data_IF_322715366577
#
_entry.id   IF_322715366577
#
_cell.length_a   1.000
_cell.length_b   1.000
_cell.length_c   1.000
_cell.angle_alpha   90.00
_cell.angle_beta   90.00
_cell.angle_gamma   90.00
#
_symmetry.space_group_name_H-M   'P 1'
#
loop_
_entity.id
_entity.type
_entity.pdbx_description
1 polymer ?
#
# COMPACT_ATOMS: atom_id res chain seq x y z
N UNK A 1 17.78 18.32 11.08
CA UNK A 1 16.81 18.13 10.10
C UNK A 1 17.19 16.58 10.21
N UNK A 2 16.47 15.62 10.80
CA UNK A 2 16.30 14.46 10.35
C UNK A 2 15.20 14.60 9.24
N UNK A 3 15.88 13.84 8.19
CA UNK A 3 14.90 13.40 6.61
C UNK A 3 13.78 12.56 7.07
N UNK A 4 12.55 13.02 6.76
CA UNK A 4 11.17 11.87 6.64
C UNK A 4 11.45 10.98 5.83
N UNK A 5 11.76 9.51 6.35
CA UNK A 5 12.20 8.19 5.77
C UNK A 5 10.44 7.45 5.52
N UNK A 6 10.19 6.55 4.47
CA UNK A 6 9.02 6.15 3.88
C UNK A 6 9.26 4.94 3.63
N UNK A 7 9.15 3.67 4.44
CA UNK A 7 9.29 2.28 4.28
C UNK A 7 7.90 1.94 3.32
N UNK A 8 8.40 0.79 2.55
CA UNK A 8 7.43 0.20 1.44
C UNK A 8 7.53 -1.25 2.31
N UNK A 9 6.38 -1.77 2.79
CA UNK A 9 6.43 -3.01 3.54
C UNK A 9 5.52 -4.06 2.79
N UNK A 10 5.62 -5.41 2.35
CA UNK A 10 4.94 -5.75 1.18
C UNK A 10 4.18 -7.31 2.28
N UNK A 11 3.37 -8.11 1.88
CA UNK A 11 2.73 -9.13 2.61
C UNK A 11 2.18 -9.95 1.74
N UNK A 12 2.28 -11.25 1.49
CA UNK A 12 1.35 -12.19 0.67
C UNK A 12 -0.47 -11.95 1.57
N UNK A 13 -0.68 -11.84 0.40
CA UNK A 13 -2.49 -11.65 0.86
C UNK A 13 -3.46 -13.12 0.96
N UNK A 14 -2.74 -14.03 0.91
CA UNK A 14 -3.53 -15.69 0.54
C UNK A 14 -2.88 -17.30 1.46
N UNK A 15 -1.84 -16.32 2.73
CA UNK A 15 -0.87 -17.98 3.13
C UNK A 15 -1.66 -17.25 4.75
N UNK A 16 -1.71 -18.11 5.67
CA UNK A 16 -2.03 -18.29 6.94
C UNK A 16 -0.83 -17.91 8.18
N UNK A 17 0.17 -16.98 7.75
CA UNK A 17 0.95 -16.66 8.39
C UNK A 17 1.61 -15.27 7.85
N UNK A 18 0.51 -14.34 7.02
CA UNK A 18 0.54 -13.11 6.63
C UNK A 18 0.77 -12.22 7.65
N UNK A 19 1.52 -12.59 9.19
CA UNK A 19 1.69 -11.49 10.26
C UNK A 19 2.96 -10.89 10.25
N UNK A 20 3.67 -11.19 8.75
CA UNK A 20 5.18 -10.55 8.82
C UNK A 20 5.10 -9.97 7.72
N UNK A 21 5.23 -8.51 8.11
CA UNK A 21 5.45 -7.41 7.13
C UNK A 21 6.81 -7.38 6.65
N UNK A 22 7.09 -7.28 5.46
CA UNK A 22 8.80 -7.44 4.64
C UNK A 22 9.32 -5.82 4.50
N UNK A 23 10.08 -5.25 4.86
CA UNK A 23 10.14 -4.70 4.00
C UNK A 23 10.91 -4.69 2.90
N UNK A 24 10.86 -4.08 1.78
CA UNK A 24 11.47 -3.93 0.59
C UNK A 24 12.29 -2.32 0.16
N UNK A 25 12.03 -1.72 0.83
CA UNK A 25 12.38 -0.79 0.17
C UNK A 25 12.36 0.99 1.28
N UNK A 26 13.15 2.05 1.27
CA UNK A 26 13.06 3.03 2.50
C UNK A 26 13.06 4.27 1.01
N UNK A 27 12.44 4.97 1.13
CA UNK A 27 12.38 6.40 0.25
C UNK A 27 12.34 7.77 0.92
N UNK A 28 13.18 8.64 0.49
CA UNK A 28 12.91 10.19 1.09
C UNK A 28 11.74 10.89 0.62
N UNK A 29 10.78 10.19 -0.26
CA UNK A 29 9.50 10.60 -0.98
C UNK A 29 8.43 9.80 -1.06
N UNK A 30 6.99 10.17 -0.61
CA UNK A 30 5.86 8.99 -0.69
C UNK A 30 5.86 9.17 -1.41
N UNK A 31 5.65 9.48 -2.68
CA UNK A 31 5.10 8.92 -4.15
C UNK A 31 6.30 8.41 -4.25
N UNK A 32 7.42 8.11 -4.46
CA UNK A 32 8.14 6.79 -4.90
C UNK A 32 8.21 5.86 -4.05
N UNK A 33 7.70 5.64 -2.56
CA UNK A 33 7.39 4.53 -1.88
C UNK A 33 5.98 3.89 -2.41
N UNK A 34 4.77 4.60 -2.74
CA UNK A 34 3.75 4.69 -2.88
C UNK A 34 3.94 3.65 -4.65
N UNK A 35 4.80 4.51 -5.71
CA UNK A 35 5.11 3.69 -6.72
C UNK A 35 5.73 2.59 -6.62
N UNK A 36 6.67 2.19 -5.67
CA UNK A 36 7.18 0.95 -5.17
C UNK A 36 6.05 -0.28 -4.83
N UNK A 37 5.39 0.00 -4.30
CA UNK A 37 4.43 -1.04 -3.59
C UNK A 37 3.52 -1.03 -4.77
N UNK A 38 2.94 0.02 -5.60
CA UNK A 38 1.89 -0.42 -6.85
C UNK A 38 2.76 -1.46 -7.75
N UNK A 39 3.81 -0.66 -7.93
CA UNK A 39 4.55 -1.53 -8.99
C UNK A 39 4.94 -3.15 -8.37
N UNK A 40 4.88 -3.70 -7.10
CA UNK A 40 5.26 -4.28 -6.78
C UNK A 40 3.96 -5.48 -6.54
N UNK A 41 2.60 -4.92 -6.27
CA UNK A 41 1.41 -5.62 -6.69
C UNK A 41 1.20 -5.79 -8.08
N UNK A 42 1.34 -4.69 -9.03
CA UNK A 42 1.40 -5.42 -10.12
C UNK A 42 1.92 -6.71 -10.75
N UNK A 43 3.27 -6.71 -10.53
CA UNK A 43 4.17 -7.98 -10.57
C UNK A 43 3.15 -9.43 -9.36
N UNK A 44 2.75 -8.89 -8.43
CA UNK A 44 2.26 -10.33 -7.39
C UNK A 44 0.79 -9.73 -7.03
N UNK A 45 -0.62 -9.94 -7.83
CA UNK A 45 -1.71 -8.91 -7.45
C UNK A 45 -2.12 -9.87 -6.06
N UNK A 46 -1.53 -10.95 -5.39
CA UNK A 46 -1.50 -11.61 -4.52
C UNK A 46 -0.44 -10.99 -3.04
N UNK A 47 -0.19 -9.95 -3.66
CA UNK A 47 0.73 -9.13 -2.00
C UNK A 47 -0.29 -7.94 -2.08
N UNK A 48 -0.42 -7.85 -0.75
CA UNK A 48 -0.55 -6.43 0.11
C UNK A 48 0.62 -5.36 0.15
N UNK A 49 0.67 -4.16 0.12
CA UNK A 49 1.83 -3.35 0.65
C UNK A 49 1.03 -2.01 1.20
N UNK A 50 2.06 -1.91 2.28
CA UNK A 50 1.46 -0.82 2.86
C UNK A 50 2.91 0.61 2.42
N UNK A 51 2.87 1.69 3.47
CA UNK A 51 4.14 2.71 3.26
C UNK A 51 3.78 3.52 4.53
N UNK A 52 4.81 2.84 5.34
CA UNK A 52 4.91 3.49 6.98
C UNK A 52 6.33 4.49 6.93
N UNK A 53 5.89 5.60 7.67
CA UNK A 53 6.89 7.00 7.94
C UNK A 53 7.64 6.46 9.28
N UNK A 54 9.08 7.45 9.02
CA UNK A 54 9.90 6.74 10.28
C UNK A 54 9.45 7.67 11.55
N UNK A 55 8.55 8.60 11.64
CA UNK A 55 8.02 9.18 12.34
C UNK A 55 6.65 8.32 13.16
N UNK A 56 6.23 7.01 12.27
CA UNK A 56 5.67 5.93 12.84
C UNK A 56 3.85 6.17 12.59
N UNK A 57 3.94 7.06 11.43
CA UNK A 57 2.22 7.43 10.75
C UNK A 57 2.20 6.57 9.72
N UNK A 58 1.38 5.74 10.16
CA UNK A 58 1.25 4.72 8.88
C UNK A 58 0.00 5.17 8.27
N UNK A 59 0.39 5.89 6.59
CA UNK A 59 -0.35 5.85 5.63
C UNK A 59 -0.41 4.58 4.97
N UNK A 60 -2.07 4.21 5.29
CA UNK A 60 -2.79 3.37 4.89
C UNK A 60 -3.55 3.11 3.51
N UNK A 61 -2.45 3.55 2.40
CA UNK A 61 -3.25 2.93 0.97
C UNK A 61 -3.97 1.88 1.07
N UNK A 62 -4.71 1.52 1.48
CA UNK A 62 -5.58 0.39 0.55
C UNK A 62 -5.90 0.46 -0.07
N UNK A 63 -5.79 0.75 -1.56
CA UNK A 63 -6.36 0.44 -2.69
C UNK A 63 -6.71 -1.01 -2.95
N UNK A 64 -7.77 -1.06 -2.43
CA UNK A 64 -8.64 -2.31 -2.46
C UNK A 64 -8.77 -2.46 -4.03
N UNK A 65 -8.15 -3.08 -4.61
CA UNK A 65 -9.01 -3.43 -6.49
C UNK A 65 -10.42 -3.79 -5.64
N UNK A 66 -11.12 -2.52 -5.72
CA UNK A 66 -12.59 -2.76 -6.14
C UNK A 66 -12.84 -3.18 -7.33
N UNK A 67 -12.94 -4.39 -7.35
CA UNK A 67 -13.58 -4.98 -8.89
C UNK A 67 -15.17 -5.20 -8.76
N UNK A 68 -15.45 -3.83 -8.79
CA UNK A 68 -17.11 -3.53 -9.00
C UNK A 68 -17.86 -3.53 -7.90
N UNK A 69 -18.04 -1.98 -7.59
CA UNK A 69 -19.10 -1.72 -7.13
C UNK A 69 -18.49 0.20 -7.52
N UNK A 70 -18.88 0.77 -8.87
CA UNK A 70 -19.44 2.06 -8.94
C UNK A 70 -20.41 2.43 -8.16
N UNK A 71 -20.78 2.72 -6.99
CA UNK A 71 -21.56 3.90 -6.73
C UNK A 71 -22.79 4.48 -7.66
N UNK A 72 -23.23 3.68 -8.32
CA UNK A 72 -24.67 3.97 -8.88
C UNK A 72 -25.53 4.97 -7.77
N UNK A 73 -25.56 5.80 -7.22
CA UNK A 73 -26.33 6.17 -6.49
C UNK A 73 -26.59 8.00 -6.94
N UNK A 74 -26.69 8.08 -7.92
CA UNK A 74 -27.42 9.17 -8.67
C UNK A 74 -29.48 8.80 -9.66
N UNK A 75 -30.08 7.94 -8.40
CA UNK A 75 -31.55 7.98 -8.72
C UNK A 75 -32.08 9.78 -8.60
N UNK A 76 -32.26 10.77 -9.86
CA UNK A 76 -32.79 11.96 -9.70
C UNK A 76 -34.01 11.53 -10.71
N UNK A 77 -35.39 11.26 -10.09
CA UNK A 77 -36.32 12.27 -11.08
C UNK A 77 -36.72 13.40 -10.77
#
# INVERSE_FOLDING_TARGET
MDALTYEVLVRPSNIAYAEHWKLVADFTSIEDAVDCGRREQQKNPRLEFKVCSSENETVEFVEAIDDGLQDEDEDED
#
